data_IF_092035319368
#
_entry.id   IF_092035319368
#
_cell.length_a   1.000
_cell.length_b   1.000
_cell.length_c   1.000
_cell.angle_alpha   90.00
_cell.angle_beta   90.00
_cell.angle_gamma   90.00
#
_symmetry.space_group_name_H-M   'P 1'
#
loop_
_entity.id
_entity.type
_entity.pdbx_description
1 polymer ?
#
# COMPACT_ATOMS: atom_id res chain seq x y z
N UNK A 1 9.32 -27.81 1.83
CA UNK A 1 8.49 -26.97 1.39
C UNK A 1 8.28 -26.80 2.53
N UNK A 2 7.60 -27.29 3.61
CA UNK A 2 7.40 -26.34 4.93
C UNK A 2 7.72 -25.17 5.45
N UNK A 3 9.50 -24.71 5.49
CA UNK A 3 10.03 -23.82 5.77
C UNK A 3 9.62 -22.65 4.70
N UNK A 4 9.63 -23.19 3.36
CA UNK A 4 8.99 -21.62 2.29
C UNK A 4 8.03 -20.96 2.79
N UNK A 5 6.93 -21.98 3.42
CA UNK A 5 5.50 -21.85 4.02
C UNK A 5 5.36 -21.02 5.66
N UNK A 6 5.95 -21.04 6.15
CA UNK A 6 6.74 -20.78 7.36
C UNK A 6 7.18 -19.26 7.02
N UNK A 7 8.07 -19.21 6.17
CA UNK A 7 8.68 -17.80 5.76
C UNK A 7 7.43 -17.33 4.90
N UNK A 8 6.78 -17.69 4.48
CA UNK A 8 5.54 -16.87 3.87
C UNK A 8 4.60 -17.00 4.54
N UNK A 9 4.26 -17.27 5.46
CA UNK A 9 2.82 -16.64 6.67
C UNK A 9 3.78 -15.46 7.44
N UNK A 10 5.26 -15.66 7.77
CA UNK A 10 6.05 -14.48 8.46
C UNK A 10 5.89 -13.65 7.30
N UNK A 11 5.95 -13.56 6.34
CA UNK A 11 5.95 -12.26 5.12
C UNK A 11 4.62 -11.78 4.93
N UNK A 12 3.72 -12.41 5.53
CA UNK A 12 2.64 -12.27 5.51
C UNK A 12 1.95 -11.10 7.03
N UNK A 13 1.98 -11.99 7.49
CA UNK A 13 2.29 -11.32 8.67
C UNK A 13 2.73 -9.74 9.24
N UNK A 14 4.07 -9.90 8.94
CA UNK A 14 5.17 -8.63 8.70
C UNK A 14 4.42 -7.54 8.53
N UNK A 15 4.24 -7.73 6.81
CA UNK A 15 3.58 -7.13 5.90
C UNK A 15 2.43 -6.10 6.55
N UNK A 16 1.43 -7.58 7.18
CA UNK A 16 0.06 -6.87 7.62
C UNK A 16 0.03 -6.28 8.87
N UNK A 17 1.15 -6.14 9.75
CA UNK A 17 1.28 -5.98 10.75
C UNK A 17 1.72 -4.10 10.60
N UNK A 18 2.50 -3.97 9.18
CA UNK A 18 3.00 -2.69 9.21
C UNK A 18 2.18 -1.92 8.43
N UNK A 19 1.17 -2.36 7.90
CA UNK A 19 -0.08 -1.69 7.05
C UNK A 19 -0.97 -1.70 8.49
N UNK A 20 -1.24 -2.38 9.17
CA UNK A 20 -1.94 -1.95 10.57
C UNK A 20 -1.57 -0.91 11.50
N UNK A 21 -0.06 -1.04 11.45
CA UNK A 21 0.66 0.01 12.15
C UNK A 21 0.47 1.45 11.52
N UNK A 22 0.90 1.82 10.61
CA UNK A 22 0.70 2.66 9.82
C UNK A 22 -0.82 3.36 10.18
N UNK A 23 -1.48 2.11 9.93
CA UNK A 23 -2.99 2.74 9.98
C UNK A 23 -3.27 3.31 11.24
N UNK A 24 -2.76 2.97 12.91
CA UNK A 24 -2.77 3.25 14.03
C UNK A 24 -2.05 4.48 14.49
N UNK A 25 -0.98 4.60 13.75
CA UNK A 25 0.35 5.75 14.30
C UNK A 25 -0.27 6.65 13.69
N UNK A 26 -0.59 6.85 11.79
CA UNK A 26 -0.59 7.86 10.87
C UNK A 26 -2.13 7.20 10.20
N UNK A 27 -3.10 7.80 11.05
CA UNK A 27 -4.32 8.07 10.19
C UNK A 27 -4.63 8.66 8.86
N UNK A 28 -3.70 9.72 9.18
CA UNK A 28 -3.37 10.82 7.83
C UNK A 28 -2.23 10.36 7.26
N UNK A 29 -1.37 9.36 7.50
CA UNK A 29 -0.22 9.41 6.40
C UNK A 29 -0.46 7.98 5.73
N UNK A 30 -1.60 7.12 5.81
CA UNK A 30 -2.28 6.79 4.73
C UNK A 30 -3.12 7.38 3.79
N UNK A 31 -3.25 8.38 4.30
CA UNK A 31 -3.82 9.79 3.28
C UNK A 31 -3.09 10.96 3.21
N UNK A 32 -1.72 10.69 3.48
CA UNK A 32 -0.52 11.52 3.16
C UNK A 32 -0.16 12.83 3.35
N UNK A 33 0.30 14.00 3.48
CA UNK A 33 0.25 15.02 3.62
C UNK A 33 -0.82 15.81 2.46
N UNK A 34 -2.13 15.80 2.54
CA UNK A 34 -2.90 15.96 1.91
C UNK A 34 -2.69 17.85 1.84
N UNK A 35 -2.77 18.28 0.85
CA UNK A 35 -3.09 20.00 0.61
C UNK A 35 -4.57 20.33 -0.29
N UNK A 36 -4.63 20.90 0.89
CA UNK A 36 -6.06 21.77 0.16
C UNK A 36 -5.62 22.42 -0.72
N UNK A 37 -5.32 22.31 -1.84
CA UNK A 37 -5.20 22.51 -3.52
C UNK A 37 -6.90 23.09 -3.70
N UNK A 38 -7.20 23.96 -3.52
CA UNK A 38 -8.42 24.28 -3.99
C UNK A 38 -9.00 24.02 -6.15
N UNK A 39 -8.71 23.16 -6.33
CA UNK A 39 -8.92 22.54 -8.27
C UNK A 39 -9.99 22.89 -8.15
N UNK A 40 -10.58 24.13 -9.22
CA UNK A 40 -11.63 24.87 -9.54
C UNK A 40 -12.84 23.57 -9.48
N UNK A 41 -13.79 23.87 -9.30
CA UNK A 41 -15.12 22.98 -9.48
C UNK A 41 -15.36 22.81 -10.95
N UNK A 42 -14.79 21.55 -11.53
CA UNK A 42 -14.53 21.37 -12.83
C UNK A 42 -14.02 20.29 -13.27
N UNK A 43 -12.85 19.83 -12.75
CA UNK A 43 -11.90 18.91 -13.27
C UNK A 43 -11.60 17.55 -12.32
N UNK A 44 -12.72 17.62 -11.54
CA UNK A 44 -13.09 16.14 -11.03
C UNK A 44 -13.67 14.95 -11.49
N UNK A 45 -12.02 14.04 -11.45
CA UNK A 45 -11.95 12.89 -12.11
C UNK A 45 -11.96 11.56 -10.84
N UNK A 46 -12.47 11.65 -9.90
CA UNK A 46 -13.04 10.73 -9.23
C UNK A 46 -11.70 10.60 -8.21
N UNK A 47 -11.49 9.32 -7.54
CA UNK A 47 -10.36 8.84 -7.19
C UNK A 47 -9.58 7.88 -7.80
N UNK A 48 -8.54 8.59 -7.58
CA UNK A 48 -7.46 8.08 -8.77
C UNK A 48 -5.88 8.42 -7.99
N UNK A 49 -5.02 7.40 -8.48
CA UNK A 49 -3.51 7.83 -8.78
C UNK A 49 -3.43 8.82 -9.64
N UNK A 50 -2.54 10.06 -8.83
CA UNK A 50 -2.21 11.02 -10.28
C UNK A 50 -0.58 10.76 -10.70
N UNK A 51 0.45 9.95 -9.34
CA UNK A 51 1.88 9.37 -10.49
C UNK A 51 2.62 9.26 -9.25
N UNK A 52 3.83 9.54 -9.51
CA UNK A 52 5.34 8.92 -8.07
C UNK A 52 5.66 10.78 -8.82
N UNK A 53 6.43 11.10 -8.10
CA UNK A 53 7.05 12.50 -7.38
C UNK A 53 8.01 12.45 -6.21
N UNK A 54 9.38 12.48 -6.43
CA UNK A 54 9.95 12.81 -5.58
C UNK A 54 9.96 11.47 -4.08
N UNK A 55 10.17 10.52 -4.80
CA UNK A 55 10.05 9.13 -3.91
C UNK A 55 8.61 8.84 -3.05
N UNK A 56 7.49 9.70 -3.94
CA UNK A 56 6.07 10.00 -3.22
C UNK A 56 5.19 9.34 -3.90
N UNK A 57 4.36 8.77 -3.78
CA UNK A 57 2.89 8.14 -4.41
C UNK A 57 1.91 9.23 -4.21
N UNK A 58 1.69 10.19 -5.71
CA UNK A 58 0.29 10.83 -5.39
C UNK A 58 -0.60 10.09 -5.77
N UNK A 59 -1.94 10.54 -5.04
CA UNK A 59 -2.92 10.61 -5.23
C UNK A 59 -4.33 11.42 -4.75
N UNK A 60 -5.34 11.16 -4.99
CA UNK A 60 -6.35 11.73 -5.37
C UNK A 60 -7.93 10.98 -4.56
N UNK A 61 -7.89 11.39 -3.07
CA UNK A 61 -9.17 10.30 -2.61
C UNK A 61 -10.56 10.98 -3.01
N UNK A 62 -10.62 12.47 -3.41
CA UNK A 62 -12.04 12.61 -3.65
C UNK A 62 -12.14 13.35 -4.76
N UNK A 63 -10.96 13.56 -5.53
CA UNK A 63 -11.28 14.12 -7.22
C UNK A 63 -10.54 15.13 -6.48
N UNK A 64 -10.82 16.15 -5.46
CA UNK A 64 -10.26 18.05 -5.05
C UNK A 64 -8.82 17.84 -4.24
N UNK A 65 -8.93 16.83 -3.19
CA UNK A 65 -7.38 16.71 -2.28
C UNK A 65 -6.54 16.28 -3.30
N UNK A 66 -5.28 16.79 -3.29
CA UNK A 66 -3.90 16.33 -4.11
C UNK A 66 -3.40 15.87 -2.62
N UNK A 67 -2.80 14.39 -2.45
CA UNK A 67 -2.19 13.66 -1.16
C UNK A 67 -1.20 13.44 -1.74
N UNK A 68 0.12 13.25 -0.76
CA UNK A 68 1.41 12.26 -1.19
C UNK A 68 1.74 11.19 0.37
N UNK A 69 1.96 10.28 -0.41
CA UNK A 69 2.60 9.04 0.68
C UNK A 69 3.92 8.55 0.20
N UNK A 70 4.91 8.57 1.02
CA UNK A 70 6.39 7.63 0.55
C UNK A 70 6.38 6.48 -0.01
N UNK A 71 6.59 6.48 -1.13
CA UNK A 71 6.91 4.93 -1.73
C UNK A 71 7.29 3.87 -1.11
N UNK A 72 7.99 3.75 0.16
CA UNK A 72 8.36 3.11 0.73
C UNK A 72 7.49 2.37 1.48
N UNK A 73 6.74 3.54 2.06
CA UNK A 73 5.47 3.08 3.29
C UNK A 73 4.20 2.37 2.50
N UNK A 74 4.03 2.56 1.38
CA UNK A 74 2.81 1.57 0.51
C UNK A 74 3.70 0.28 -0.48
N UNK A 75 4.96 0.27 -0.63
CA UNK A 75 5.61 -0.64 -1.78
C UNK A 75 6.58 -1.47 -0.83
N UNK A 76 6.67 -1.26 0.40
CA UNK A 76 7.12 -2.33 0.96
C UNK A 76 6.28 -3.28 1.94
N UNK A 77 5.25 -2.99 2.55
CA UNK A 77 3.71 -3.80 2.91
C UNK A 77 3.63 -4.78 2.11
N UNK A 78 3.01 -4.07 0.75
CA UNK A 78 2.58 -4.20 -0.67
C UNK A 78 3.28 -5.90 -1.37
N UNK A 79 4.75 -5.50 -0.97
CA UNK A 79 5.68 -6.59 -1.37
C UNK A 79 6.17 -7.51 -0.19
N UNK A 80 5.69 -7.39 0.69
CA UNK A 80 5.88 -8.29 1.66
C UNK A 80 4.64 -9.46 1.64
N UNK A 81 3.59 -8.74 1.42
CA UNK A 81 2.37 -9.88 1.77
C UNK A 81 2.64 -10.35 0.18
N UNK A 82 2.80 -9.65 -1.32
CA UNK A 82 2.86 -10.35 -1.91
C UNK A 82 3.54 -11.54 -2.15
N UNK A 83 4.69 -11.52 -1.81
CA UNK A 83 6.13 -12.18 -1.67
C UNK A 83 5.27 -13.89 -0.48
N UNK A 84 4.56 -12.92 0.60
CA UNK A 84 3.97 -14.11 1.45
C UNK A 84 2.84 -14.59 0.77
N UNK A 85 1.95 -13.99 -0.05
CA UNK A 85 1.26 -15.22 -0.57
C UNK A 85 1.34 -15.90 -1.39
N UNK A 86 2.17 -15.65 -2.25
CA UNK A 86 2.92 -16.69 -3.48
C UNK A 86 3.51 -18.12 -2.83
N UNK A 87 4.56 -17.33 -1.66
CA UNK A 87 5.12 -18.56 -1.06
C UNK A 87 4.16 -19.58 -0.96
N UNK A 88 3.26 -18.87 -0.09
CA UNK A 88 1.58 -19.75 0.64
C UNK A 88 1.02 -20.83 -0.44
N UNK A 89 0.70 -20.23 -1.51
CA UNK A 89 0.05 -20.51 -2.69
C UNK A 89 1.00 -21.73 -4.00
N UNK A 90 2.24 -20.78 -3.55
CA UNK A 90 3.53 -22.09 -4.41
C UNK A 90 3.48 -23.48 -4.27
N UNK A 91 2.89 -23.38 -2.47
CA UNK A 91 3.61 -24.97 -1.94
C UNK A 91 1.75 -25.81 -2.29
N UNK A 92 0.87 -25.02 -1.85
CA UNK A 92 -0.38 -25.87 -2.70
C UNK A 92 -0.74 -26.29 -3.99
N UNK A 93 0.17 -25.68 -4.76
CA UNK A 93 0.36 -25.73 -6.45
C UNK A 93 1.10 -27.42 -6.22
N UNK A 94 2.38 -27.01 -5.66
CA UNK A 94 3.37 -28.04 -5.59
C UNK A 94 2.75 -29.59 -4.70
N UNK A 95 1.76 -29.84 -3.91
CA UNK A 95 1.55 -30.48 -3.32
C UNK A 95 0.27 -31.34 -3.64
N UNK A 96 -0.27 -31.26 -4.98
CA UNK A 96 -1.27 -32.02 -5.58
C UNK A 96 -0.34 -32.58 -6.90
#
# INVERSE_FOLDING_TARGET
MQRVALLGGGLLIVGLSIVLAQLVTFPAMLFGGCTDVGVPDGEGQGIGVLGVADGNLLYTPDGVNECSIPLPAVGIPAGLIAVGIGSILSQRVTRN
#
